data_IF_035041138176
#
_entry.id   IF_035041138176
#
_cell.length_a   1.000
_cell.length_b   1.000
_cell.length_c   1.000
_cell.angle_alpha   90.00
_cell.angle_beta   90.00
_cell.angle_gamma   90.00
#
_symmetry.space_group_name_H-M   'P 1'
#
loop_
_entity.id
_entity.type
_entity.pdbx_description
1 polymer ?
#
# COMPACT_ATOMS: atom_id res chain seq x y z
N UNK A 1 -4.59 5.20 16.77
CA UNK A 1 -5.67 5.13 15.58
C UNK A 1 -6.56 3.98 15.25
N UNK A 2 -7.58 4.15 14.70
CA UNK A 2 -8.05 3.59 14.64
C UNK A 2 -8.35 2.85 12.54
N UNK A 3 -9.24 2.10 12.68
CA UNK A 3 -9.17 1.09 11.06
C UNK A 3 -9.85 2.33 9.87
N UNK A 4 -10.80 3.18 10.45
CA UNK A 4 -11.33 4.54 9.96
C UNK A 4 -9.71 5.43 9.48
N UNK A 5 -9.25 5.80 10.67
CA UNK A 5 -8.22 6.57 10.13
C UNK A 5 -7.53 6.20 9.47
N UNK A 6 -6.87 4.54 9.74
CA UNK A 6 -5.68 4.48 8.66
C UNK A 6 -6.55 4.27 6.97
N UNK A 7 -7.81 4.39 6.45
CA UNK A 7 -8.24 4.14 5.74
C UNK A 7 -8.35 5.68 5.18
N UNK A 8 -8.32 6.15 5.48
CA UNK A 8 -8.14 7.70 5.28
C UNK A 8 -6.64 8.02 5.15
N UNK A 9 -5.72 7.86 5.66
CA UNK A 9 -4.19 7.93 5.24
C UNK A 9 -4.02 7.51 4.30
N UNK A 10 -4.60 5.43 3.81
CA UNK A 10 -3.98 5.07 2.56
C UNK A 10 -4.65 5.65 1.75
N UNK A 11 -6.05 6.15 1.75
CA UNK A 11 -6.64 7.10 0.63
C UNK A 11 -5.76 8.10 0.39
N UNK A 12 -5.39 9.39 1.01
CA UNK A 12 -4.54 9.98 0.62
C UNK A 12 -2.92 9.78 -0.07
N UNK A 13 -2.65 8.48 0.32
CA UNK A 13 -1.17 8.18 0.12
C UNK A 13 -2.10 7.44 -1.69
N UNK A 14 -3.05 7.08 -2.09
CA UNK A 14 -3.44 6.52 -3.32
C UNK A 14 -3.26 7.88 -4.03
N UNK A 15 -4.13 8.74 -3.75
CA UNK A 15 -4.24 9.97 -4.52
C UNK A 15 -2.37 10.88 -4.98
N UNK A 16 -1.68 10.46 -3.38
CA UNK A 16 -0.55 10.89 -4.19
C UNK A 16 0.20 10.02 -5.41
N UNK A 17 0.35 9.27 -5.28
CA UNK A 17 1.03 8.26 -5.77
C UNK A 17 0.05 7.69 -7.65
N UNK A 18 -1.20 7.91 -7.53
CA UNK A 18 -1.85 7.76 -8.97
C UNK A 18 -0.85 8.52 -10.23
N UNK A 19 -0.85 9.69 -9.98
CA UNK A 19 0.01 11.08 -11.32
C UNK A 19 0.79 9.82 -11.63
N UNK A 20 1.80 9.01 -10.91
CA UNK A 20 3.23 8.11 -10.64
C UNK A 20 2.44 7.09 -11.34
N UNK A 21 1.63 6.13 -11.32
CA UNK A 21 1.14 4.88 -11.46
C UNK A 21 -0.24 5.02 -11.42
N UNK A 22 -0.71 5.21 -12.50
CA UNK A 22 -2.11 5.45 -13.17
C UNK A 22 -2.94 4.09 -13.03
N UNK A 23 -2.55 3.16 -12.97
CA UNK A 23 -2.92 1.49 -13.29
C UNK A 23 -3.00 1.04 -11.96
N UNK A 24 -2.24 1.41 -10.74
CA UNK A 24 -1.96 0.93 -9.32
C UNK A 24 -3.18 1.01 -9.07
N UNK A 25 -3.39 0.03 -8.21
CA UNK A 25 -4.57 -0.39 -6.59
C UNK A 25 -3.96 -0.58 -5.75
N UNK A 26 -4.37 -0.11 -4.79
CA UNK A 26 -3.79 0.48 -3.73
C UNK A 26 -4.99 -0.80 -2.58
N UNK A 27 -4.29 -1.69 -2.01
CA UNK A 27 -4.75 -2.19 -0.57
C UNK A 27 -3.90 -1.89 0.78
N UNK A 28 -4.96 -1.59 1.69
CA UNK A 28 -4.57 -1.75 3.56
C UNK A 28 -4.68 -3.15 3.80
N UNK A 29 -3.33 -3.57 4.03
CA UNK A 29 -3.57 -5.02 4.41
C UNK A 29 -2.81 -4.88 6.03
N UNK A 30 -2.45 -6.79 6.69
CA UNK A 30 -1.74 -6.46 7.86
C UNK A 30 -2.54 -5.90 8.85
N UNK A 31 -2.28 -5.48 9.65
CA UNK A 31 -2.75 -5.35 11.30
C UNK A 31 -4.19 -4.96 11.07
N UNK A 32 -4.46 -3.50 10.55
CA UNK A 32 -5.35 -2.62 10.04
C UNK A 32 -6.41 -3.43 9.24
N UNK A 33 -6.27 -4.71 8.48
CA UNK A 33 -7.01 -5.43 7.98
C UNK A 33 -7.46 -6.25 8.55
N UNK A 34 -6.82 -7.25 9.35
CA UNK A 34 -6.92 -7.94 10.27
C UNK A 34 -7.67 -7.74 11.60
N UNK A 35 -8.09 -6.43 12.06
CA UNK A 35 -8.33 -6.14 13.40
C UNK A 35 -7.47 -6.17 14.50
N UNK A 36 -6.41 -6.42 14.33
CA UNK A 36 -5.03 -6.61 15.31
C UNK A 36 -4.13 -5.45 15.40
N UNK A 37 -4.23 -3.88 14.89
CA UNK A 37 -3.91 -3.31 15.31
C UNK A 37 -3.39 -2.59 16.33
N UNK A 38 -2.19 -2.18 16.75
CA UNK A 38 -2.13 -1.55 17.84
C UNK A 38 -2.30 0.31 17.73
N UNK A 39 -1.98 1.52 18.85
CA UNK A 39 -1.90 2.73 18.19
C UNK A 39 -0.76 3.18 17.59
N UNK A 40 0.49 1.97 17.63
CA UNK A 40 1.64 2.46 17.08
C UNK A 40 1.54 1.43 16.03
N UNK A 41 0.86 0.65 15.61
CA UNK A 41 0.78 -0.22 14.21
C UNK A 41 1.44 0.53 12.70
N UNK A 42 2.11 -0.09 12.18
CA UNK A 42 2.41 0.66 10.78
C UNK A 42 1.27 0.31 9.96
N UNK A 43 0.81 1.45 8.97
CA UNK A 43 -0.24 1.19 7.89
C UNK A 43 0.63 0.91 6.90
N UNK A 44 0.23 -0.79 6.78
CA UNK A 44 0.88 -1.44 5.52
C UNK A 44 -0.11 -1.10 4.43
N UNK A 45 0.76 -0.80 3.28
CA UNK A 45 0.02 -0.45 2.09
C UNK A 45 0.73 -1.25 1.42
N UNK A 46 -0.35 -2.14 -0.07
CA UNK A 46 0.01 -3.09 -1.03
C UNK A 46 -0.34 -1.67 -2.35
N UNK A 47 1.25 -1.52 -2.97
CA UNK A 47 0.60 -1.15 -4.46
C UNK A 47 0.49 -1.96 -5.41
N UNK A 48 -0.22 -2.24 -6.26
CA UNK A 48 -0.29 -3.58 -6.99
C UNK A 48 -0.81 -2.98 -8.67
N UNK A 49 0.60 -2.79 -9.33
CA UNK A 49 0.82 -2.36 -10.89
C UNK A 49 0.34 -3.92 -11.25
N UNK A 50 -0.15 -3.59 -12.97
CA UNK A 50 -0.45 -4.77 -13.52
C UNK A 50 1.38 -5.34 -14.05
N UNK A 51 2.17 -4.40 -14.16
CA UNK A 51 3.70 -4.80 -14.88
C UNK A 51 4.78 -3.97 -14.24
N UNK A 52 5.51 -3.94 -13.58
CA UNK A 52 6.70 -3.32 -13.28
C UNK A 52 7.26 -3.48 -14.74
N UNK A 53 7.61 -2.03 -15.01
CA UNK A 53 8.23 -1.42 -16.48
C UNK A 53 9.46 -0.71 -16.08
N UNK A 54 10.46 -1.33 -16.20
CA UNK A 54 11.66 -0.81 -15.83
C UNK A 54 12.40 -1.35 -14.63
N UNK A 55 13.57 -0.61 -14.01
CA UNK A 55 14.12 -0.42 -12.59
C UNK A 55 13.36 -0.69 -11.29
N UNK A 56 12.74 -1.81 -11.05
CA UNK A 56 12.44 -1.49 -9.53
C UNK A 56 13.48 -0.57 -8.37
N UNK A 57 14.85 -0.26 -8.70
CA UNK A 57 16.03 0.84 -7.86
C UNK A 57 14.77 2.31 -8.09
N UNK A 58 14.45 1.96 -9.66
CA UNK A 58 14.51 3.58 -9.27
C UNK A 58 12.23 3.70 -9.83
N UNK A 59 11.79 2.62 -9.03
CA UNK A 59 10.13 2.73 -9.01
C UNK A 59 9.76 3.02 -7.50
N UNK A 60 10.53 1.78 -6.77
CA UNK A 60 10.47 1.84 -5.23
C UNK A 60 10.53 2.94 -4.44
N UNK A 61 11.91 3.82 -4.60
CA UNK A 61 11.77 5.24 -3.64
C UNK A 61 10.89 6.20 -3.84
N UNK A 62 10.37 6.80 -5.17
CA UNK A 62 9.28 7.15 -5.11
C UNK A 62 7.89 7.47 -4.35
N UNK A 63 7.24 5.99 -3.98
CA UNK A 63 6.73 5.26 -3.15
C UNK A 63 6.80 5.44 -1.59
N UNK A 64 8.02 5.70 -1.20
CA UNK A 64 8.25 5.71 0.30
C UNK A 64 8.87 7.28 0.22
N UNK A 65 8.79 8.30 -0.71
CA UNK A 65 9.20 9.17 -1.01
C UNK A 65 7.72 9.96 -0.25
N UNK A 66 6.53 9.65 -1.35
CA UNK A 66 5.08 10.00 -1.11
C UNK A 66 4.66 9.91 0.17
N UNK A 67 4.98 8.63 0.94
CA UNK A 67 4.69 8.00 1.91
C UNK A 67 5.22 8.86 3.06
N UNK A 68 6.25 9.18 3.03
CA UNK A 68 7.05 9.90 4.42
C UNK A 68 6.08 11.75 4.39
N UNK A 69 5.91 12.25 3.07
CA UNK A 69 5.29 13.35 3.07
C UNK A 69 3.73 13.03 3.93
N UNK A 70 3.27 12.17 3.91
CA UNK A 70 1.78 11.66 4.29
C UNK A 70 1.61 11.00 5.66
N UNK A 71 2.31 10.33 6.05
CA UNK A 71 2.72 9.82 7.73
C UNK A 71 4.04 8.93 7.82
N UNK A 72 4.45 9.08 9.03
CA UNK A 72 5.63 7.69 8.33
C UNK A 72 5.50 6.32 9.24
N UNK A 73 3.76 6.16 9.24
CA UNK A 73 3.63 4.85 9.33
C UNK A 73 3.35 4.31 8.32
N UNK A 74 2.91 4.93 7.60
CA UNK A 74 3.02 4.05 5.78
C UNK A 74 4.44 3.55 5.42
N UNK A 75 4.17 2.13 5.28
CA UNK A 75 4.75 1.07 5.07
C UNK A 75 4.42 0.94 3.26
N UNK A 76 4.72 0.97 1.95
CA UNK A 76 4.32 0.84 0.99
C UNK A 76 5.18 -0.41 0.69
N UNK A 77 4.33 -1.64 -0.10
CA UNK A 77 5.13 -2.65 -0.81
C UNK A 77 4.57 -2.80 -2.30
N UNK A 78 5.32 -2.21 -3.36
CA UNK A 78 5.07 -3.07 -4.38
C UNK A 78 4.87 -4.21 -4.90
N UNK A 79 3.82 -4.41 -5.91
CA UNK A 79 3.47 -5.81 -6.08
C UNK A 79 3.59 -5.95 -7.71
N UNK A 80 3.24 -6.53 -8.18
CA UNK A 80 2.83 -7.16 -9.95
C UNK A 80 1.03 -7.75 -9.59
N UNK A 81 0.55 -7.74 -10.54
CA UNK A 81 -0.27 -8.33 -10.55
C UNK A 81 -0.12 -10.15 -11.07
N UNK A 82 -0.94 -10.67 -10.15
CA UNK A 82 -1.00 -12.05 -10.32
C UNK A 82 0.33 -12.79 -10.20
N UNK A 83 1.55 -11.99 -9.34
CA UNK A 83 3.03 -12.57 -8.58
C UNK A 83 2.15 -13.92 -7.52
N UNK A 84 3.07 -14.90 -7.28
CA UNK A 84 2.62 -15.69 -6.85
C UNK A 84 3.52 -16.07 -6.01
N UNK A 85 3.35 -14.54 -4.82
CA UNK A 85 4.34 -14.27 -3.98
C UNK A 85 3.10 -14.87 -2.56
N UNK A 86 3.55 -15.35 -1.59
CA UNK A 86 2.61 -15.72 0.08
C UNK A 86 2.30 -14.47 0.53
N UNK A 87 2.63 -13.18 0.10
CA UNK A 87 2.68 -12.17 1.10
C UNK A 87 1.26 -11.46 -0.08
N UNK A 88 1.43 -11.74 -1.67
CA UNK A 88 0.31 -11.28 -2.29
C UNK A 88 -1.00 -11.83 -2.31
N UNK A 89 -0.82 -13.27 -1.87
CA UNK A 89 -1.89 -14.20 -1.78
C UNK A 89 -3.01 -13.79 -0.54
N UNK A 90 -1.95 -13.38 0.55
CA UNK A 90 -2.87 -12.65 1.90
C UNK A 90 -2.78 -11.18 1.43
N UNK A 91 -2.28 -10.55 0.68
CA UNK A 91 -3.51 -9.41 0.18
C UNK A 91 -4.67 -9.59 -0.52
N UNK A 92 -4.61 -10.40 -1.67
CA UNK A 92 -5.60 -10.68 -2.38
C UNK A 92 -7.16 -11.25 -1.32
N UNK A 93 -6.85 -11.76 -0.40
CA UNK A 93 -7.65 -12.54 0.84
C UNK A 93 -8.08 -11.84 1.52
N UNK A 94 -7.38 -11.21 2.33
CA UNK A 94 -7.22 -10.24 3.56
C UNK A 94 -7.17 -8.34 3.23
N UNK A 95 -6.11 -8.12 2.32
CA UNK A 95 -6.54 -6.73 2.36
C UNK A 95 -8.07 -5.75 1.68
N UNK A 96 -7.83 -4.57 2.24
CA UNK A 96 -8.99 -3.75 1.77
C UNK A 96 -8.84 -2.68 1.01
N UNK A 97 -9.51 -3.20 -0.46
CA UNK A 97 -9.11 -2.10 -1.17
C UNK A 97 -9.23 -0.86 -1.15
N UNK A 98 -8.61 0.37 -1.29
CA UNK A 98 -8.54 1.35 -0.91
C UNK A 98 -8.93 2.25 -2.23
N UNK A 99 -10.39 3.10 -1.72
CA UNK A 99 -10.61 3.59 -2.80
C UNK A 99 -10.45 4.83 -3.34
#
# INVERSE_FOLDING_TARGET
>A
MDKEQALKIAQAYKQAILPLYKDAKVYLYGSYSKGTAHVDSDIDVAVVVPQVKGNWFAIVPPLWSQARKISSLIEPVLMQENEHSPLYDDVMRTGIAVM
#
